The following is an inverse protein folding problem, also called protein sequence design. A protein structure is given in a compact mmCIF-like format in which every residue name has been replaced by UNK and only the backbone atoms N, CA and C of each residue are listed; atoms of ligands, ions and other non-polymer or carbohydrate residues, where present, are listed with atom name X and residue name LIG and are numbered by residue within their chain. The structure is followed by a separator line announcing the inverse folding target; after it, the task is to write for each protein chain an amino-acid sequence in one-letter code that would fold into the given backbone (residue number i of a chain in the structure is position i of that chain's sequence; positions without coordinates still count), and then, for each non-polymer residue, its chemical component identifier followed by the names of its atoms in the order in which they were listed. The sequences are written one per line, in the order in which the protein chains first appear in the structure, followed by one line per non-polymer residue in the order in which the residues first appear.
data_IF_829693248709
#
_entry.id   IF_829693248709
#
_cell.length_a   1.000
_cell.length_b   1.000
_cell.length_c   1.000
_cell.angle_alpha   90.00
_cell.angle_beta   90.00
_cell.angle_gamma   90.00
#
_symmetry.space_group_name_H-M   'P 1'
#
loop_
_entity.id
_entity.type
_entity.pdbx_description
1 polymer ?
#
# COMPACT_ATOMS: atom_id res chain seq x y z
N UNK A 1 4.31 -33.75 42.81
CA UNK A 1 4.50 -35.11 42.96
C UNK A 1 3.20 -35.43 41.99
N UNK A 2 3.86 -35.28 40.50
CA UNK A 2 4.46 -34.62 39.56
C UNK A 2 4.02 -34.38 38.51
N UNK A 3 4.16 -33.33 37.62
CA UNK A 3 3.46 -32.83 36.61
C UNK A 3 4.51 -32.58 35.55
N UNK A 4 4.92 -33.66 35.35
CA UNK A 4 6.50 -33.94 33.90
C UNK A 4 6.06 -33.09 32.85
N UNK A 5 6.00 -31.63 32.69
CA UNK A 5 5.97 -30.95 31.21
C UNK A 5 7.18 -31.45 30.62
N UNK A 6 7.47 -32.34 29.79
CA UNK A 6 8.52 -32.60 28.96
C UNK A 6 8.96 -31.47 27.91
N UNK A 7 9.90 -30.38 28.73
CA UNK A 7 10.22 -29.41 27.56
C UNK A 7 10.85 -30.26 27.02
N UNK A 8 10.52 -29.86 25.50
CA UNK A 8 11.04 -30.29 24.60
C UNK A 8 12.11 -29.43 24.17
N UNK A 9 13.57 -29.97 24.00
CA UNK A 9 14.77 -29.44 24.38
C UNK A 9 15.07 -28.12 23.08
N UNK A 10 15.62 -26.91 23.92
CA UNK A 10 15.86 -25.62 22.76
C UNK A 10 17.09 -26.34 22.00
N UNK A 11 17.24 -27.20 20.87
CA UNK A 11 18.12 -27.13 20.45
C UNK A 11 18.56 -25.73 20.06
N UNK A 12 19.84 -25.51 20.05
CA UNK A 12 20.23 -23.90 19.40
C UNK A 12 19.91 -23.41 18.28
N UNK A 13 18.65 -22.29 18.78
CA UNK A 13 18.82 -21.96 16.96
C UNK A 13 19.96 -21.34 16.23
N UNK A 14 20.29 -21.81 15.17
CA UNK A 14 21.46 -21.78 14.20
C UNK A 14 21.85 -19.70 13.95
N UNK A 15 22.60 -19.29 14.19
CA UNK A 15 22.72 -18.10 13.36
C UNK A 15 22.38 -18.09 11.69
N UNK A 16 21.85 -17.32 11.21
CA UNK A 16 21.32 -17.63 10.08
C UNK A 16 22.91 -17.96 9.05
N UNK A 17 21.84 -18.68 8.02
CA UNK A 17 23.70 -19.63 6.92
C UNK A 17 23.72 -18.65 6.15
N UNK A 18 23.02 -17.58 5.84
CA UNK A 18 24.06 -16.12 4.94
C UNK A 18 25.05 -15.04 5.75
N UNK A 19 25.02 -15.78 7.19
CA UNK A 19 26.15 -14.91 7.97
C UNK A 19 25.65 -13.22 8.71
N UNK A 20 24.14 -13.09 8.41
CA UNK A 20 23.60 -11.82 9.03
C UNK A 20 23.46 -11.58 10.38
N UNK A 21 23.98 -11.99 10.69
CA UNK A 21 24.02 -11.70 12.46
C UNK A 21 22.68 -12.52 13.36
N UNK A 22 21.48 -12.72 13.01
CA UNK A 22 20.36 -12.71 13.10
C UNK A 22 20.02 -14.86 13.07
N UNK A 23 19.14 -14.65 14.05
CA UNK A 23 18.82 -16.35 13.94
C UNK A 23 18.25 -16.63 13.02
N UNK A 24 18.40 -17.99 12.90
CA UNK A 24 17.19 -18.85 11.72
C UNK A 24 16.33 -20.33 11.91
N UNK A 25 15.36 -20.59 11.93
CA UNK A 25 15.16 -22.22 12.34
C UNK A 25 15.01 -23.14 11.02
N UNK A 26 14.83 -24.64 11.57
CA UNK A 26 14.95 -25.14 10.12
C UNK A 26 14.04 -25.05 9.36
N UNK A 27 12.71 -24.75 10.00
CA UNK A 27 11.33 -24.32 9.06
C UNK A 27 11.85 -23.39 7.71
N UNK A 28 12.56 -22.27 7.79
CA UNK A 28 13.40 -21.34 7.14
C UNK A 28 14.61 -21.71 6.65
N UNK A 29 14.90 -23.09 6.28
CA UNK A 29 16.05 -23.49 6.07
C UNK A 29 17.31 -22.68 6.68
N UNK A 30 17.24 -22.91 8.18
CA UNK A 30 18.15 -22.04 9.09
C UNK A 30 18.67 -20.44 8.87
N UNK A 31 17.44 -19.94 7.73
CA UNK A 31 17.38 -18.59 7.42
C UNK A 31 16.55 -17.50 8.31
N UNK A 32 17.56 -16.11 8.75
CA UNK A 32 16.73 -15.40 9.10
C UNK A 32 15.35 -15.14 7.97
N UNK A 33 14.48 -14.33 9.12
CA UNK A 33 12.99 -13.65 7.87
C UNK A 33 13.24 -12.96 6.85
N UNK A 34 14.34 -11.86 6.96
CA UNK A 34 14.87 -11.51 5.89
C UNK A 34 15.41 -12.12 4.71
N UNK A 35 15.92 -12.70 5.19
CA UNK A 35 17.59 -13.55 4.04
C UNK A 35 16.47 -14.79 3.47
N UNK A 36 15.46 -15.06 4.07
CA UNK A 36 14.28 -16.40 3.64
C UNK A 36 13.76 -15.58 2.58
N UNK A 37 12.91 -14.30 2.91
CA UNK A 37 12.15 -13.47 1.83
C UNK A 37 13.19 -13.30 0.96
N UNK A 38 14.26 -13.03 1.07
CA UNK A 38 15.02 -13.09 -0.67
C UNK A 38 15.20 -14.49 -0.92
N UNK A 39 15.29 -14.88 -0.33
CA UNK A 39 15.39 -16.46 -1.29
C UNK A 39 14.25 -16.91 -1.92
N UNK A 40 12.79 -16.93 -1.25
CA UNK A 40 11.62 -16.84 -1.94
C UNK A 40 11.46 -16.36 -3.22
N UNK A 41 11.63 -15.35 -3.06
CA UNK A 41 11.50 -13.95 -4.51
C UNK A 41 12.83 -14.80 -5.40
N UNK A 42 14.04 -15.05 -5.13
CA UNK A 42 14.97 -15.43 -6.07
C UNK A 42 14.36 -16.34 -6.42
N UNK A 43 14.33 -17.85 -6.06
CA UNK A 43 13.14 -19.00 -6.40
C UNK A 43 11.87 -19.00 -7.22
N UNK A 44 10.98 -18.05 -6.94
CA UNK A 44 10.29 -17.31 -7.97
C UNK A 44 10.95 -16.69 -9.38
N UNK A 45 12.06 -16.46 -9.61
CA UNK A 45 12.69 -15.72 -10.69
C UNK A 45 13.52 -16.93 -11.14
N UNK A 46 14.04 -17.58 -10.50
CA UNK A 46 14.81 -18.85 -10.86
C UNK A 46 13.60 -19.56 -11.91
N UNK A 47 12.40 -20.32 -11.59
CA UNK A 47 11.88 -20.82 -12.01
C UNK A 47 11.19 -20.58 -12.88
N UNK A 48 10.92 -18.74 -13.06
CA UNK A 48 9.87 -18.53 -14.05
C UNK A 48 11.07 -18.54 -15.09
N UNK A 49 12.29 -18.23 -14.88
CA UNK A 49 13.02 -18.26 -16.12
C UNK A 49 13.36 -20.03 -16.92
N UNK A 50 13.26 -21.01 -15.86
CA UNK A 50 13.66 -22.10 -16.29
C UNK A 50 12.47 -22.32 -17.04
N UNK A 51 11.08 -22.05 -16.53
CA UNK A 51 10.03 -22.42 -17.04
C UNK A 51 9.96 -21.43 -18.63
N UNK A 52 10.26 -20.68 -18.83
CA UNK A 52 10.78 -20.10 -20.48
C UNK A 52 11.38 -20.87 -21.44
N UNK A 53 12.75 -21.18 -20.59
CA UNK A 53 13.80 -21.84 -21.22
C UNK A 53 12.67 -23.77 -21.83
N UNK A 54 12.21 -23.93 -20.78
CA UNK A 54 11.62 -25.46 -21.35
C UNK A 54 11.11 -25.50 -22.74
N UNK A 55 9.75 -24.67 -23.23
CA UNK A 55 9.01 -24.32 -24.59
C UNK A 55 9.92 -24.16 -25.40
N UNK A 56 11.51 -23.96 -25.92
CA UNK A 56 11.84 -23.75 -26.85
C UNK A 56 13.05 -24.58 -27.21
N UNK A 57 12.25 -26.08 -27.86
CA UNK A 57 12.27 -27.30 -28.88
C UNK A 57 11.88 -27.24 -29.92
N UNK A 58 12.08 -26.58 -30.54
CA UNK A 58 11.70 -27.05 -32.07
C UNK A 58 12.49 -26.10 -33.35
N UNK A 59 13.68 -27.06 -34.02
CA UNK A 59 14.42 -26.28 -34.92
C UNK A 59 13.11 -25.76 -36.37
N UNK A 60 14.03 -24.61 -37.25
CA UNK A 60 15.03 -24.71 -38.21
C UNK A 60 15.74 -23.42 -37.96
N UNK A 61 16.59 -23.36 -38.79
CA UNK A 61 17.59 -22.18 -39.00
C UNK A 61 17.37 -20.93 -39.30
N UNK A 62 18.44 -19.32 -38.92
CA UNK A 62 18.26 -18.45 -39.91
C UNK A 62 19.22 -18.68 -40.48
N UNK A 63 20.27 -17.36 -41.10
CA UNK A 63 21.04 -16.32 -40.53
C UNK A 63 20.52 -14.64 -40.98
N UNK A 64 20.74 -13.64 -40.36
CA UNK A 64 22.31 -13.17 -40.33
C UNK A 64 22.41 -11.58 -39.55
N UNK A 65 23.69 -10.86 -39.45
CA UNK A 65 24.05 -10.26 -37.92
C UNK A 65 24.36 -8.74 -37.81
N UNK A 66 24.74 -8.40 -36.96
CA UNK A 66 25.68 -7.35 -36.15
C UNK A 66 25.02 -6.26 -35.93
N UNK A 67 24.99 -5.52 -34.54
CA UNK A 67 26.18 -4.74 -33.90
C UNK A 67 26.90 -4.06 -34.33
N UNK A 68 27.16 -2.65 -33.91
CA UNK A 68 26.56 -1.98 -32.70
C UNK A 68 26.71 -1.05 -33.17
N UNK A 69 26.42 0.74 -32.40
CA UNK A 69 27.05 0.85 -30.48
C UNK A 69 26.26 1.89 -30.33
N UNK A 70 26.34 2.26 -28.93
CA UNK A 70 26.20 3.31 -27.98
C UNK A 70 25.18 4.09 -27.58
N UNK A 71 24.74 4.32 -26.87
CA UNK A 71 24.51 5.23 -25.95
C UNK A 71 23.79 6.27 -26.15
N UNK A 72 22.87 7.28 -26.31
CA UNK A 72 21.98 7.77 -24.21
C UNK A 72 20.64 8.14 -24.35
N UNK A 73 20.43 7.68 -24.07
CA UNK A 73 18.61 8.11 -23.59
C UNK A 73 17.81 7.93 -22.35
N UNK A 74 17.82 9.28 -21.44
CA UNK A 74 16.70 9.40 -20.35
C UNK A 74 15.48 9.51 -20.83
N UNK A 75 14.92 8.41 -19.72
CA UNK A 75 13.73 9.11 -18.62
C UNK A 75 12.56 8.19 -18.21
N UNK A 76 11.55 8.52 -17.44
CA UNK A 76 11.13 7.58 -16.40
C UNK A 76 9.72 7.16 -16.65
N UNK A 77 9.30 6.28 -15.59
CA UNK A 77 8.10 5.84 -15.39
C UNK A 77 6.85 4.64 -15.86
N UNK A 78 6.66 3.78 -15.40
CA UNK A 78 5.52 2.97 -14.43
C UNK A 78 4.77 2.60 -15.28
N UNK A 79 3.41 2.11 -15.06
CA UNK A 79 2.51 1.46 -15.41
C UNK A 79 2.02 -0.19 -16.06
N UNK A 80 0.86 -0.79 -15.91
CA UNK A 80 0.75 -1.06 -14.60
C UNK A 80 -0.83 -1.79 -15.14
N UNK A 81 -0.96 -3.23 -14.15
CA UNK A 81 -2.13 -3.99 -14.20
C UNK A 81 -2.66 -5.32 -13.47
N UNK A 82 -3.49 -5.82 -12.51
CA UNK A 82 -4.65 -4.78 -12.71
C UNK A 82 -5.50 -5.83 -11.27
N UNK A 83 -6.88 -5.26 -11.22
CA UNK A 83 -8.12 -5.62 -10.40
C UNK A 83 -8.05 -5.69 -9.35
N UNK A 84 -9.21 -6.13 -8.06
CA UNK A 84 -10.00 -5.35 -7.82
C UNK A 84 -10.87 -5.82 -6.67
N UNK A 85 -11.78 -5.13 -5.62
CA UNK A 85 -12.35 -3.72 -5.43
C UNK A 85 -12.97 -4.23 -3.67
N UNK A 86 -13.14 -2.47 -3.00
CA UNK A 86 -13.94 -2.62 -2.15
C UNK A 86 -14.11 -1.04 -1.83
N UNK A 87 -14.83 -0.50 -1.85
CA UNK A 87 -15.59 0.77 -1.36
C UNK A 87 -14.26 2.04 -1.38
N UNK A 88 -14.17 2.45 -2.29
CA UNK A 88 -13.98 4.02 -2.99
C UNK A 88 -13.59 4.70 -1.76
N UNK A 89 -11.97 5.09 -1.92
CA UNK A 89 -11.87 6.69 -2.20
C UNK A 89 -10.46 6.45 -2.78
N UNK A 90 -10.58 7.97 -3.60
CA UNK A 90 -9.52 8.36 -4.53
C UNK A 90 -7.87 7.43 -4.50
N UNK A 91 -7.37 7.63 -5.83
CA UNK A 91 -6.34 6.78 -5.70
C UNK A 91 -4.84 7.46 -5.71
N UNK A 92 -4.01 7.66 -5.64
CA UNK A 92 -2.77 8.85 -5.49
C UNK A 92 -1.64 7.53 -4.67
N UNK A 93 -0.79 7.72 -5.77
CA UNK A 93 0.43 6.91 -5.50
C UNK A 93 1.35 6.17 -4.57
N UNK A 94 1.49 4.99 -5.06
CA UNK A 94 1.65 3.75 -4.04
C UNK A 94 3.17 3.70 -3.34
N UNK A 95 3.06 4.58 -2.57
CA UNK A 95 4.06 4.82 -1.39
C UNK A 95 3.98 4.83 -0.37
N UNK A 96 4.03 3.15 0.54
CA UNK A 96 2.86 2.92 1.76
C UNK A 96 3.68 3.20 2.79
N UNK A 97 4.41 4.73 3.10
CA UNK A 97 5.20 5.44 4.35
C UNK A 97 4.88 6.63 4.01
N UNK A 98 3.96 6.87 3.37
CA UNK A 98 3.99 8.74 3.20
C UNK A 98 2.70 9.00 4.38
N UNK A 99 1.81 8.32 4.69
CA UNK A 99 0.67 8.79 5.91
C UNK A 99 0.96 9.29 6.55
N UNK A 100 1.10 10.52 7.03
CA UNK A 100 1.49 11.30 8.08
C UNK A 100 0.46 12.19 7.97
N UNK A 101 0.33 12.99 9.45
CA UNK A 101 -0.61 14.22 10.03
C UNK A 101 0.32 15.18 10.12
N UNK A 102 -0.42 16.34 8.71
CA UNK A 102 0.60 17.50 8.30
C UNK A 102 0.76 18.76 9.65
N UNK A 103 -0.05 18.40 10.43
CA UNK A 103 0.16 19.18 11.79
C UNK A 103 1.53 18.93 12.51
N UNK A 104 2.01 17.76 12.45
CA UNK A 104 2.95 17.17 13.77
C UNK A 104 3.42 15.82 13.08
N UNK A 105 3.73 15.55 11.74
CA UNK A 105 4.53 14.61 10.97
C UNK A 105 4.76 13.32 11.63
N UNK A 106 3.66 13.18 12.99
CA UNK A 106 3.47 11.93 13.39
C UNK A 106 2.49 10.81 12.16
N UNK A 107 3.34 9.33 12.13
CA UNK A 107 2.60 8.33 10.78
C UNK A 107 1.42 8.21 11.18
N UNK A 108 0.49 7.87 10.62
CA UNK A 108 -1.38 7.84 10.79
C UNK A 108 -1.59 6.40 9.61
N UNK A 109 -1.14 6.36 8.76
CA UNK A 109 -0.83 4.71 8.16
C UNK A 109 -2.42 4.84 7.83
N UNK A 110 -3.35 3.89 7.93
CA UNK A 110 -4.80 3.35 7.70
C UNK A 110 -5.84 4.52 8.72
N UNK A 111 -5.40 5.27 9.81
CA UNK A 111 -6.16 5.61 10.83
C UNK A 111 -6.12 6.89 10.73
N UNK A 112 -5.62 7.84 9.43
CA UNK A 112 -5.50 9.03 9.32
C UNK A 112 -6.67 9.80 8.57
N UNK A 113 -7.21 11.29 9.21
CA UNK A 113 -8.76 11.53 8.82
C UNK A 113 -7.83 12.73 7.68
N UNK A 114 -8.92 12.13 6.52
CA UNK A 114 -8.60 13.49 5.75
C UNK A 114 -9.36 15.02 6.04
N UNK A 115 -9.05 16.36 5.60
CA UNK A 115 -9.74 16.93 6.27
C UNK A 115 -10.35 17.74 4.89
N UNK A 116 -11.33 18.60 4.80
CA UNK A 116 -11.80 19.50 3.70
C UNK A 116 -11.07 20.58 3.19
N UNK A 117 -9.78 20.48 3.32
CA UNK A 117 -8.51 21.68 3.08
C UNK A 117 -7.85 20.37 2.38
N UNK A 118 -7.64 19.08 2.28
CA UNK A 118 -7.28 18.02 1.50
C UNK A 118 -6.06 17.58 2.37
N UNK A 119 -5.69 18.02 3.03
CA UNK A 119 -4.81 17.17 4.01
C UNK A 119 -5.47 16.65 5.37
N UNK A 120 -4.17 15.49 5.46
CA UNK A 120 -4.54 14.31 6.35
C UNK A 120 -3.91 14.24 7.92
N UNK A 121 -4.51 13.99 8.51
CA UNK A 121 -4.24 13.94 10.31
C UNK A 121 -4.74 13.18 11.21
N UNK A 122 -4.05 13.31 12.22
CA UNK A 122 -4.10 12.48 13.33
C UNK A 122 -5.32 12.46 14.25
N UNK A 123 -5.54 11.31 15.21
CA UNK A 123 -6.92 11.64 15.60
C UNK A 123 -6.95 12.77 16.78
N UNK A 124 -5.77 13.52 16.97
CA UNK A 124 -5.74 15.20 18.10
C UNK A 124 -6.10 16.14 16.85
N UNK A 125 -5.23 16.17 16.00
CA UNK A 125 -5.56 17.21 14.90
C UNK A 125 -6.33 17.44 14.15
N UNK A 126 -7.68 16.16 14.06
CA UNK A 126 -8.49 16.03 12.80
C UNK A 126 -9.46 17.42 12.72
N UNK A 127 -9.78 17.66 13.86
CA UNK A 127 -10.73 18.47 14.04
C UNK A 127 -10.34 20.28 13.35
N UNK A 128 -10.72 21.09 12.62
CA UNK A 128 -10.55 22.38 11.85
C UNK A 128 -9.80 23.49 12.50
N UNK A 129 -9.77 23.41 14.16
CA UNK A 129 -9.50 24.52 15.04
C UNK A 129 -7.78 23.78 15.51
N UNK A 130 -7.81 22.51 15.40
CA UNK A 130 -6.08 21.97 15.74
C UNK A 130 -5.07 21.79 14.79
N UNK A 131 -5.64 22.80 13.61
CA UNK A 131 -4.68 22.62 12.30
C UNK A 131 -4.77 23.87 11.57
N UNK A 132 -5.60 24.86 12.26
CA UNK A 132 -5.46 26.23 11.51
C UNK A 132 -6.63 26.15 10.01
N UNK A 133 -7.60 25.18 10.03
CA UNK A 133 -7.73 25.09 8.50
C UNK A 133 -7.93 26.44 7.88
N UNK A 134 -7.54 26.69 6.65
CA UNK A 134 -8.10 27.43 5.94
C UNK A 134 -8.89 27.17 5.19
N UNK A 135 -10.35 26.10 5.36
CA UNK A 135 -11.36 25.76 4.36
C UNK A 135 -12.46 26.58 5.24
N UNK A 136 -13.39 27.85 4.48
CA UNK A 136 -14.72 28.16 5.47
C UNK A 136 -15.57 27.11 5.27
N UNK A 137 -15.51 26.48 6.29
CA UNK A 137 -16.70 26.06 6.58
C UNK A 137 -18.77 26.55 6.49
N UNK A 138 -18.08 28.01 6.99
CA UNK A 138 -19.45 28.31 7.08
C UNK A 138 -20.18 28.95 5.73
N UNK A 139 -18.77 29.47 4.72
CA UNK A 139 -19.90 29.49 3.49
C UNK A 139 -20.22 28.06 3.21
N UNK A 140 -19.43 26.84 2.96
CA UNK A 140 -19.61 25.68 2.36
C UNK A 140 -21.50 25.47 2.68
N UNK A 141 -21.59 25.30 4.45
CA UNK A 141 -22.70 25.04 4.88
C UNK A 141 -23.89 25.18 4.49
N UNK A 142 -23.67 26.96 4.57
CA UNK A 142 -24.63 27.98 3.98
C UNK A 142 -25.29 27.73 2.52
N UNK A 143 -24.08 27.30 1.97
CA UNK A 143 -23.73 26.95 0.25
C UNK A 143 -25.27 25.73 -0.08
N UNK A 144 -24.83 24.64 1.08
CA UNK A 144 -25.54 23.43 0.59
C UNK A 144 -27.11 24.13 1.48
N UNK A 145 -27.30 24.36 2.67
CA UNK A 145 -28.40 24.93 2.93
C UNK A 145 -29.65 25.65 1.72
N UNK A 146 -28.67 26.53 1.34
CA UNK A 146 -29.29 27.48 0.63
C UNK A 146 -29.93 26.10 -0.84
N UNK A 147 -28.68 24.97 -1.24
CA UNK A 147 -29.67 24.15 -2.27
C UNK A 147 -30.54 23.15 -1.93
N UNK A 148 -30.50 22.73 -0.67
CA UNK A 148 -30.93 22.11 0.23
C UNK A 148 -32.83 22.53 0.56
N UNK A 149 -32.33 23.80 0.81
CA UNK A 149 -33.86 24.64 1.24
C UNK A 149 -35.36 24.28 0.59
N UNK A 150 -35.94 23.55 0.80
CA UNK A 150 -37.39 23.33 0.52
C UNK A 150 -38.33 24.08 0.49
N UNK A 151 -39.04 24.46 -0.80
CA UNK A 151 -39.78 25.63 -1.06
C UNK A 151 -41.34 25.37 -0.27
N UNK A 152 -41.15 25.64 0.79
CA UNK A 152 -42.86 25.88 1.52
C UNK A 152 -43.29 26.21 1.21
N UNK A 153 -44.36 26.23 0.18
CA UNK A 153 -45.05 26.73 -0.36
C UNK A 153 -47.13 27.05 0.56
N UNK A 154 -47.74 27.56 1.21
CA UNK A 154 -48.79 27.48 1.61
C UNK A 154 -49.87 27.46 1.00
N UNK A 155 -50.99 26.85 0.84
CA UNK A 155 -51.55 26.35 0.57
C UNK A 155 -52.75 27.92 -0.07
N UNK A 156 -53.08 27.57 -1.37
CA UNK A 156 -54.08 28.74 -1.77
C UNK A 156 -55.43 28.74 -1.25
N UNK A 157 -55.65 28.11 -0.92
CA UNK A 157 -57.38 27.91 -0.81
C UNK A 157 -57.70 28.67 0.82
N UNK A 158 -58.30 30.09 0.71
CA UNK A 158 -58.64 30.66 1.84
C UNK A 158 -59.11 29.86 2.93
N UNK A 159 -60.19 29.00 2.55
CA UNK A 159 -60.53 28.09 4.12
C UNK A 159 -60.21 26.57 3.71
N UNK A 160 -59.77 25.89 4.45
CA UNK A 160 -59.51 24.58 5.04
C UNK A 160 -60.58 24.66 5.73
N UNK A 161 -61.55 23.70 5.38
CA UNK A 161 -62.16 22.74 6.63
C UNK A 161 -61.56 22.03 7.09
#
# INVERSE_FOLDING_TARGET
MDSTTTGKAASGRGLCVKGCGFYGSEETKNMCSKCYNHFLKTQIIDKTAKELESLSLSHTKPPNPSLSSSDHALLEQDSGSKTLNAAGFDSDSGLRWKSRCKNCNKKVGLTGFKCRCGDLFCGKHRYATEHSCPFDYKKFDREILIKENQLIKGDKLAQRI
#
